data_IF_668067968064
#
_entry.id   IF_668067968064
#
_cell.length_a   1.000
_cell.length_b   1.000
_cell.length_c   1.000
_cell.angle_alpha   90.00
_cell.angle_beta   90.00
_cell.angle_gamma   90.00
#
_symmetry.space_group_name_H-M   'P 1'
#
loop_
_entity.id
_entity.type
_entity.pdbx_description
1 polymer ?
#
# COMPACT_ATOMS: atom_id res chain seq x y z
N UNK A 1 -22.74 -8.01 12.96
CA UNK A 1 -21.94 -7.76 11.58
C UNK A 1 -21.55 -9.37 10.86
N UNK A 2 -21.50 -8.89 9.26
CA UNK A 2 -20.95 -10.58 8.52
C UNK A 2 -19.09 -10.02 9.02
N UNK A 3 -18.42 -10.94 9.08
CA UNK A 3 -17.46 -11.24 9.14
C UNK A 3 -16.46 -10.87 7.78
N UNK A 4 -17.73 -11.51 7.22
CA UNK A 4 -16.92 -11.37 5.18
C UNK A 4 -16.96 -9.97 4.68
N UNK A 5 -17.95 -8.92 5.71
CA UNK A 5 -17.99 -7.62 5.25
C UNK A 5 -16.51 -6.41 5.97
N UNK A 6 -16.08 -6.93 6.34
CA UNK A 6 -15.00 -6.30 7.38
C UNK A 6 -13.44 -6.67 6.80
N UNK A 7 -13.74 -8.10 5.60
CA UNK A 7 -12.52 -8.24 5.28
C UNK A 7 -12.13 -7.64 4.06
N UNK A 8 -11.31 -7.11 3.97
CA UNK A 8 -10.76 -6.71 2.85
C UNK A 8 -10.22 -7.23 1.56
N UNK A 9 -10.70 -7.51 0.29
CA UNK A 9 -10.18 -8.25 -0.81
C UNK A 9 -10.31 -10.04 -0.47
N UNK A 10 -10.89 -10.52 0.80
CA UNK A 10 -11.23 -11.84 0.97
C UNK A 10 -12.74 -12.20 0.25
N UNK A 11 -13.79 -11.70 -0.15
CA UNK A 11 -14.64 -11.46 -0.83
C UNK A 11 -15.23 -10.94 -1.79
N UNK A 12 -14.08 -9.91 -2.17
CA UNK A 12 -14.28 -8.90 -3.38
C UNK A 12 -13.70 -9.37 -4.18
N UNK A 13 -14.43 -9.33 -6.04
CA UNK A 13 -13.97 -9.74 -6.63
C UNK A 13 -12.44 -9.12 -7.24
N UNK A 14 -11.44 -9.76 -8.01
CA UNK A 14 -10.44 -9.07 -8.29
C UNK A 14 -10.42 -8.42 -9.47
N UNK A 15 -9.95 -7.25 -8.86
CA UNK A 15 -10.06 -6.12 -10.00
C UNK A 15 -9.01 -6.50 -11.35
N UNK A 16 -9.61 -6.29 -12.66
CA UNK A 16 -8.65 -6.54 -14.15
C UNK A 16 -8.23 -5.52 -14.63
N UNK A 17 -7.31 -5.65 -15.76
CA UNK A 17 -6.76 -4.55 -16.74
C UNK A 17 -6.84 -4.82 -17.43
N UNK A 18 -7.58 -3.43 -18.63
CA UNK A 18 -8.35 -3.71 -19.77
C UNK A 18 -7.42 -3.60 -20.70
N UNK A 19 -7.75 -3.39 -21.95
CA UNK A 19 -6.78 -3.63 -23.38
C UNK A 19 -6.40 -1.95 -23.31
N UNK A 20 -6.77 -0.98 -22.39
CA UNK A 20 -6.69 0.27 -22.39
C UNK A 20 -5.59 0.54 -21.41
N UNK A 21 -4.95 -0.54 -20.77
CA UNK A 21 -4.26 -0.29 -19.31
C UNK A 21 -4.68 0.04 -18.30
N UNK A 22 -5.95 -0.06 -18.15
CA UNK A 22 -7.10 0.39 -16.92
C UNK A 22 -7.20 -0.52 -16.29
N UNK A 23 -7.74 -0.33 -14.95
CA UNK A 23 -7.86 -0.87 -13.87
C UNK A 23 -9.42 -0.68 -13.89
N UNK A 24 -10.34 -1.80 -14.29
CA UNK A 24 -11.75 -1.88 -14.07
C UNK A 24 -12.00 -2.52 -12.99
N UNK A 25 -12.75 -1.96 -11.96
CA UNK A 25 -12.94 -2.90 -10.61
C UNK A 25 -14.26 -3.73 -10.92
N UNK A 26 -14.55 -4.79 -9.98
CA UNK A 26 -15.04 -5.45 -10.66
C UNK A 26 -16.41 -5.54 -8.90
N UNK A 27 -17.69 -5.83 -9.05
CA UNK A 27 -18.58 -5.97 -7.88
C UNK A 27 -18.83 -7.11 -7.91
N UNK A 28 -19.88 -7.32 -6.63
CA UNK A 28 -20.50 -8.66 -6.65
C UNK A 28 -21.74 -8.41 -5.57
N UNK A 29 -22.76 -9.05 -5.73
CA UNK A 29 -24.15 -8.78 -5.07
C UNK A 29 -24.40 -10.02 -5.25
N UNK A 30 -25.44 -10.04 -4.30
CA UNK A 30 -26.55 -11.22 -3.65
C UNK A 30 -25.34 -12.54 -3.23
N UNK A 31 -24.97 -12.29 -2.26
CA UNK A 31 -24.08 -13.62 -1.83
C UNK A 31 -24.73 -15.03 -1.61
N UNK A 32 -24.16 -15.66 -1.44
CA UNK A 32 -24.63 -17.36 -1.44
C UNK A 32 -23.88 -17.73 -0.69
N UNK A 33 -24.01 -19.20 0.24
CA UNK A 33 -22.56 -19.78 0.90
C UNK A 33 -23.64 -20.94 0.65
N UNK A 34 -23.09 -22.31 0.13
CA UNK A 34 -23.20 -23.69 0.62
C UNK A 34 -22.11 -24.58 1.06
N UNK A 35 -22.33 -25.67 1.60
CA UNK A 35 -21.30 -26.37 2.45
C UNK A 35 -21.36 -27.57 0.95
N UNK A 36 -19.92 -27.50 0.58
CA UNK A 36 -19.51 -28.39 -0.02
C UNK A 36 -18.74 -29.84 0.08
N UNK A 37 -19.47 -31.67 0.36
CA UNK A 37 -19.11 -32.48 1.45
C UNK A 37 -18.18 -33.58 0.15
N UNK A 38 -16.57 -33.33 -0.07
CA UNK A 38 -16.21 -34.47 -0.50
C UNK A 38 -14.93 -35.08 0.08
N UNK A 39 -15.15 -36.12 -0.21
CA UNK A 39 -13.61 -37.32 0.37
C UNK A 39 -13.75 -37.28 2.11
N UNK A 40 -14.77 -37.23 2.74
CA UNK A 40 -15.24 -36.92 4.21
C UNK A 40 -14.67 -35.53 4.28
N UNK A 41 -14.08 -34.30 3.51
CA UNK A 41 -13.27 -33.11 4.28
C UNK A 41 -15.22 -32.19 3.37
N UNK A 42 -15.15 -31.15 4.27
CA UNK A 42 -16.21 -30.23 4.15
C UNK A 42 -15.55 -28.87 3.81
N UNK A 43 -15.62 -28.60 2.80
CA UNK A 43 -15.75 -26.90 2.61
C UNK A 43 -16.63 -26.04 1.99
N UNK A 44 -16.47 -24.60 2.13
CA UNK A 44 -17.58 -23.91 1.74
C UNK A 44 -17.18 -23.38 0.22
N UNK A 45 -18.79 -23.20 -0.65
CA UNK A 45 -18.43 -22.27 -1.93
C UNK A 45 -19.33 -21.15 -1.67
N UNK A 46 -18.72 -20.13 -1.41
CA UNK A 46 -19.41 -18.71 -1.49
C UNK A 46 -19.17 -18.45 -3.62
N UNK A 47 -21.05 -18.23 -3.12
CA UNK A 47 -20.79 -17.21 -4.39
C UNK A 47 -21.61 -15.36 -4.69
N UNK A 48 -21.62 -14.86 -5.50
CA UNK A 48 -22.35 -13.70 -5.67
C UNK A 48 -22.40 -13.57 -7.31
N UNK A 49 -23.42 -12.79 -7.60
CA UNK A 49 -23.94 -12.26 -9.31
C UNK A 49 -22.97 -11.13 -9.56
N UNK A 50 -22.74 -11.18 -10.60
CA UNK A 50 -21.60 -10.16 -10.91
C UNK A 50 -22.47 -8.78 -11.54
N UNK A 51 -22.32 -7.63 -10.95
CA UNK A 51 -22.44 -6.55 -10.79
C UNK A 51 -22.00 -5.41 -11.38
N UNK A 52 -22.67 -4.50 -12.25
CA UNK A 52 -22.07 -2.96 -12.60
C UNK A 52 -21.80 -2.22 -11.37
N UNK A 53 -21.17 -0.99 -12.18
CA UNK A 53 -20.52 0.27 -11.19
C UNK A 53 -22.03 1.18 -10.91
N UNK A 54 -23.42 1.12 -11.21
CA UNK A 54 -24.64 1.36 -11.24
C UNK A 54 -25.26 0.46 -10.27
N UNK A 55 -24.91 -0.86 -10.00
CA UNK A 55 -25.76 -1.39 -8.69
C UNK A 55 -26.60 -2.28 -9.78
N UNK A 56 -26.46 -2.81 -10.99
CA UNK A 56 -27.15 -3.44 -12.00
C UNK A 56 -26.32 -5.12 -12.07
N UNK A 57 -27.31 -5.83 -11.70
CA UNK A 57 -26.66 -7.27 -12.48
C UNK A 57 -26.03 -6.99 -14.22
N UNK A 58 -24.38 -7.85 -14.05
CA UNK A 58 -24.04 -7.39 -15.22
C UNK A 58 -25.08 -8.88 -16.38
N UNK A 59 -25.47 -8.40 -17.40
CA UNK A 59 -26.16 -9.06 -18.18
C UNK A 59 -25.16 -9.93 -19.14
N UNK A 60 -23.72 -9.49 -19.21
CA UNK A 60 -23.20 -10.69 -20.01
C UNK A 60 -22.76 -11.75 -19.66
N UNK A 61 -22.58 -11.89 -17.65
CA UNK A 61 -22.55 -12.35 -17.00
C UNK A 61 -23.50 -13.51 -16.44
N UNK A 62 -25.15 -13.43 -17.12
CA UNK A 62 -25.86 -13.72 -16.57
C UNK A 62 -26.03 -15.04 -16.36
N UNK A 63 -26.04 -16.20 -15.17
CA UNK A 63 -26.32 -17.44 -15.07
C UNK A 63 -24.96 -17.80 -14.39
N UNK A 64 -23.81 -17.06 -14.49
CA UNK A 64 -22.36 -17.04 -14.08
C UNK A 64 -22.28 -16.03 -12.71
N UNK A 65 -21.12 -17.07 -11.72
CA UNK A 65 -21.13 -16.42 -10.56
C UNK A 65 -20.03 -15.90 -10.12
N UNK A 66 -19.51 -14.84 -9.89
CA UNK A 66 -17.94 -14.95 -8.77
C UNK A 66 -17.99 -16.21 -7.90
N UNK A 67 -17.23 -16.82 -7.95
CA UNK A 67 -17.41 -17.76 -6.83
C UNK A 67 -15.38 -18.02 -5.77
N UNK A 68 -15.54 -18.47 -4.45
CA UNK A 68 -14.30 -18.44 -4.02
C UNK A 68 -14.62 -20.11 -2.83
N UNK A 69 -14.10 -20.73 -2.95
CA UNK A 69 -14.02 -21.70 -1.70
C UNK A 69 -12.98 -21.40 -0.37
N UNK A 70 -13.60 -22.02 0.76
CA UNK A 70 -12.59 -21.80 2.22
C UNK A 70 -12.89 -22.78 2.75
N UNK A 71 -12.11 -23.47 3.70
CA UNK A 71 -12.63 -24.41 4.43
C UNK A 71 -12.43 -23.85 5.91
N UNK A 72 -11.94 -22.81 6.21
CA UNK A 72 -12.01 -21.96 7.24
C UNK A 72 -13.18 -20.59 7.52
N UNK A 73 -13.50 -19.87 6.37
CA UNK A 73 -13.93 -18.86 6.32
C UNK A 73 -12.65 -17.74 6.93
N UNK A 74 -11.39 -18.15 6.73
CA UNK A 74 -10.21 -17.30 7.21
C UNK A 74 -9.50 -16.74 6.04
N UNK A 75 -9.41 -18.28 5.23
CA UNK A 75 -8.80 -18.31 4.15
C UNK A 75 -9.47 -18.41 2.87
N UNK A 76 -9.59 -18.02 1.66
CA UNK A 76 -10.27 -17.89 0.63
C UNK A 76 -9.43 -18.45 -1.01
N UNK A 77 -9.90 -19.57 -1.83
CA UNK A 77 -9.61 -19.36 -3.00
C UNK A 77 -10.60 -18.72 -3.78
N UNK A 78 -9.91 -17.90 -4.59
CA UNK A 78 -10.83 -17.51 -5.73
C UNK A 78 -11.03 -18.23 -7.01
N UNK A 79 -12.41 -18.37 -7.26
CA UNK A 79 -12.59 -19.27 -8.78
C UNK A 79 -12.58 -18.51 -10.13
N UNK A 80 -13.03 -16.80 -9.81
CA UNK A 80 -13.31 -16.23 -10.69
C UNK A 80 -14.98 -16.75 -10.98
N UNK A 81 -15.27 -16.04 -12.07
CA UNK A 81 -16.90 -16.02 -12.71
C UNK A 81 -17.03 -17.39 -13.34
N UNK A 82 -17.27 -18.25 -12.27
CA UNK A 82 -17.90 -19.80 -12.68
C UNK A 82 -19.73 -19.34 -13.17
N UNK A 83 -19.72 -20.31 -14.57
CA UNK A 83 -21.18 -20.69 -14.77
C UNK A 83 -21.66 -21.96 -13.94
N UNK A 84 -22.60 -21.39 -13.85
CA UNK A 84 -23.69 -22.77 -12.67
C UNK A 84 -23.53 -23.98 -12.91
N UNK A 85 -23.08 -24.36 -14.59
CA UNK A 85 -22.41 -26.14 -14.76
C UNK A 85 -21.36 -26.48 -14.23
N UNK A 86 -20.39 -25.23 -14.06
CA UNK A 86 -19.20 -25.51 -13.84
C UNK A 86 -18.72 -25.55 -12.44
N UNK A 87 -19.81 -24.70 -11.13
CA UNK A 87 -20.07 -25.05 -9.87
C UNK A 87 -21.08 -26.48 -9.75
N UNK A 88 -21.70 -26.54 -10.76
CA UNK A 88 -22.48 -28.24 -10.22
C UNK A 88 -21.22 -29.14 -10.42
N UNK A 89 -20.34 -29.29 -11.12
CA UNK A 89 -19.06 -30.40 -11.67
C UNK A 89 -18.01 -30.27 -10.52
N UNK A 90 -17.87 -28.60 -10.19
CA UNK A 90 -16.23 -28.50 -9.20
C UNK A 90 -16.76 -29.02 -7.92
N UNK A 91 -18.10 -29.19 -7.31
CA UNK A 91 -18.66 -29.39 -6.15
C UNK A 91 -19.42 -29.98 -5.89
N UNK A 92 -19.89 -30.99 -6.85
CA UNK A 92 -20.83 -31.81 -6.97
C UNK A 92 -22.26 -31.40 -6.56
N UNK A 93 -22.72 -30.03 -6.35
CA UNK A 93 -24.02 -29.24 -5.37
C UNK A 93 -24.88 -29.44 -7.06
N UNK A 94 -26.12 -29.04 -6.77
CA UNK A 94 -27.43 -28.89 -7.62
C UNK A 94 -27.21 -27.02 -7.73
N UNK A 95 -27.52 -26.67 -8.77
CA UNK A 95 -27.84 -25.23 -8.93
C UNK A 95 -28.96 -24.40 -8.40
N UNK A 96 -29.76 -25.21 -7.73
CA UNK A 96 -30.66 -24.90 -6.84
C UNK A 96 -29.96 -24.61 -5.19
N UNK A 97 -29.10 -26.13 -4.53
CA UNK A 97 -28.73 -25.66 -3.82
C UNK A 97 -27.47 -24.74 -3.59
N UNK A 98 -26.86 -24.20 -4.70
CA UNK A 98 -26.10 -22.91 -4.88
C UNK A 98 -26.69 -21.82 -4.81
N UNK A 99 -27.66 -21.85 -5.69
CA UNK A 99 -28.21 -20.27 -5.43
C UNK A 99 -29.57 -20.08 -3.90
N UNK A 100 -29.96 -20.78 -3.24
CA UNK A 100 -30.89 -20.93 -2.36
C UNK A 100 -30.50 -20.73 -1.01
N UNK A 101 -29.32 -21.43 -1.08
CA UNK A 101 -28.57 -20.96 0.48
C UNK A 101 -27.59 -20.03 0.63
N UNK A 102 -28.29 -19.12 1.98
CA UNK A 102 -27.91 -17.82 2.16
C UNK A 102 -27.45 -17.74 3.77
N UNK A 103 -27.54 -18.97 4.76
CA UNK A 103 -27.71 -20.02 5.88
C UNK A 103 -26.72 -20.82 5.51
N UNK A 104 -25.52 -21.28 6.43
CA UNK A 104 -25.19 -22.69 6.60
C UNK A 104 -24.97 -22.98 7.77
N UNK A 105 -24.81 -24.15 8.52
CA UNK A 105 -24.17 -24.44 9.94
C UNK A 105 -23.01 -24.87 9.64
N UNK A 106 -22.06 -24.77 10.57
CA UNK A 106 -21.16 -24.89 10.94
C UNK A 106 -20.93 -25.45 11.80
N UNK A 107 -19.41 -26.50 12.08
CA UNK A 107 -18.87 -26.93 13.03
C UNK A 107 -18.79 -25.75 14.60
N UNK A 108 -19.23 -26.23 15.72
CA UNK A 108 -19.02 -25.34 17.09
C UNK A 108 -17.40 -25.06 17.03
N UNK A 109 -16.51 -25.55 16.49
CA UNK A 109 -14.84 -26.02 16.59
C UNK A 109 -14.58 -24.56 15.96
N UNK A 110 -15.08 -24.54 14.61
CA UNK A 110 -14.97 -23.46 13.46
C UNK A 110 -15.70 -22.04 13.76
N UNK A 111 -16.59 -22.28 14.27
CA UNK A 111 -17.21 -20.86 14.96
C UNK A 111 -16.54 -20.28 15.78
N UNK A 112 -15.57 -20.96 16.60
CA UNK A 112 -15.07 -20.49 18.28
C UNK A 112 -13.81 -19.99 17.31
N UNK A 113 -13.25 -20.82 16.43
CA UNK A 113 -12.01 -20.06 15.52
C UNK A 113 -12.40 -18.76 15.03
N UNK A 114 -13.44 -18.85 14.19
CA UNK A 114 -13.75 -17.40 13.62
C UNK A 114 -14.26 -16.63 14.47
N UNK A 115 -14.68 -16.19 15.37
CA UNK A 115 -15.21 -15.95 16.54
C UNK A 115 -13.65 -15.36 17.19
N UNK A 116 -13.30 -16.06 17.89
CA UNK A 116 -11.42 -15.67 17.83
C UNK A 116 -11.23 -14.83 17.18
N UNK A 117 -10.85 -15.10 16.22
CA UNK A 117 -10.36 -14.45 14.93
C UNK A 117 -10.74 -12.85 14.92
N UNK A 118 -11.87 -12.63 14.83
CA UNK A 118 -12.56 -11.54 14.54
C UNK A 118 -12.11 -10.69 16.06
N UNK A 119 -12.49 -11.42 17.18
CA UNK A 119 -13.09 -10.83 18.38
C UNK A 119 -11.32 -10.27 18.54
N UNK A 120 -10.36 -11.07 18.71
CA UNK A 120 -8.89 -10.58 18.48
C UNK A 120 -8.88 -9.54 17.91
N UNK A 121 -9.08 -9.27 16.22
CA UNK A 121 -8.91 -8.00 15.86
C UNK A 121 -9.93 -6.90 16.46
N UNK A 122 -10.88 -7.53 16.84
CA UNK A 122 -11.82 -5.93 17.57
C UNK A 122 -11.61 -5.76 19.36
N UNK A 123 -10.65 -6.74 19.66
CA UNK A 123 -10.50 -6.52 21.26
C UNK A 123 -9.41 -5.26 21.01
N UNK A 124 -10.29 -4.76 22.05
CA UNK A 124 -9.37 -3.67 23.10
C UNK A 124 -8.32 -4.56 23.73
N UNK A 125 -6.99 -4.51 22.80
CA UNK A 125 -5.95 -4.89 23.31
C UNK A 125 -5.87 -4.33 24.60
N UNK A 126 -5.64 -4.80 25.80
CA UNK A 126 -5.15 -4.05 26.72
C UNK A 126 -3.93 -3.78 26.55
N UNK A 127 -4.01 -3.03 25.68
CA UNK A 127 -2.09 -1.97 25.76
C UNK A 127 -2.30 -2.07 27.60
N UNK A 128 -0.96 -2.22 27.92
CA UNK A 128 0.31 -2.03 29.13
C UNK A 128 0.16 -0.06 28.31
N UNK A 129 -0.90 0.64 29.54
CA UNK A 129 -0.86 1.86 29.11
C UNK A 129 0.28 2.77 27.95
N UNK A 130 0.14 2.77 26.53
CA UNK A 130 0.82 3.37 25.71
C UNK A 130 2.10 4.50 26.14
N UNK A 131 3.38 3.81 26.16
CA UNK A 131 4.53 5.19 26.38
C UNK A 131 4.24 6.22 25.97
N UNK A 132 3.67 6.74 24.50
CA UNK A 132 2.94 7.63 24.25
C UNK A 132 1.84 7.22 23.61
N UNK A 133 1.07 8.88 23.82
CA UNK A 133 -0.40 9.01 23.57
C UNK A 133 -0.34 9.63 21.89
N UNK A 134 -1.56 8.93 21.31
CA UNK A 134 -1.96 9.17 19.64
C UNK A 134 -2.86 9.96 20.23
N UNK A 135 -3.33 10.58 19.10
CA UNK A 135 -2.30 10.90 17.83
C UNK A 135 -0.91 11.59 18.05
N UNK A 136 0.29 11.09 17.71
CA UNK A 136 1.52 11.58 18.80
C UNK A 136 1.74 13.36 17.67
N UNK A 137 1.40 13.27 16.91
CA UNK A 137 1.48 14.70 15.99
C UNK A 137 -0.51 14.53 15.24
N UNK A 138 -0.70 15.70 14.70
CA UNK A 138 -1.41 16.59 13.83
C UNK A 138 -1.23 17.20 12.79
N UNK A 139 -1.43 16.77 11.38
CA UNK A 139 -1.01 17.85 10.21
C UNK A 139 0.27 17.12 10.02
N UNK A 140 0.75 16.05 10.17
CA UNK A 140 2.05 15.37 9.65
C UNK A 140 2.02 13.99 8.98
N UNK A 141 1.78 14.53 7.84
CA UNK A 141 1.70 12.99 6.63
C UNK A 141 2.71 12.12 6.46
N UNK A 142 3.17 11.10 6.48
CA UNK A 142 4.07 10.18 5.71
C UNK A 142 5.68 10.27 6.87
N UNK A 143 5.34 9.88 8.05
CA UNK A 143 5.73 10.26 9.35
C UNK A 143 7.48 9.41 8.76
N UNK A 144 8.53 10.39 8.96
CA UNK A 144 10.01 9.10 8.96
C UNK A 144 10.89 9.67 10.03
N UNK A 145 11.10 8.45 10.52
CA UNK A 145 11.98 8.54 12.19
C UNK A 145 13.33 8.10 11.32
N UNK A 146 14.58 8.63 11.55
CA UNK A 146 15.91 8.11 11.85
C UNK A 146 16.81 8.44 12.62
N UNK A 147 17.35 7.15 13.24
CA UNK A 147 18.48 7.70 13.79
C UNK A 147 19.99 7.62 13.38
N UNK A 148 20.52 8.40 13.78
CA UNK A 148 21.76 9.00 13.23
C UNK A 148 22.71 9.81 14.02
N UNK A 149 23.80 9.24 14.32
CA UNK A 149 24.91 9.46 15.61
C UNK A 149 24.04 9.71 16.85
N UNK A 150 23.60 8.73 17.25
CA UNK A 150 23.13 8.62 18.54
C UNK A 150 22.22 9.80 18.85
N UNK A 151 21.44 10.25 17.77
CA UNK A 151 20.05 11.04 17.75
C UNK A 151 19.05 10.29 17.14
N UNK A 152 17.89 11.22 17.53
CA UNK A 152 16.77 10.44 16.48
C UNK A 152 16.33 12.01 15.87
N UNK A 153 16.07 11.79 14.52
CA UNK A 153 15.68 12.74 13.29
C UNK A 153 14.10 12.42 12.66
N UNK A 154 13.47 13.71 12.98
CA UNK A 154 12.08 13.19 12.49
C UNK A 154 11.56 13.72 10.94
N UNK A 155 10.99 13.56 10.24
CA UNK A 155 10.59 14.65 9.01
C UNK A 155 9.05 13.77 8.63
N UNK A 156 8.35 14.74 8.33
CA UNK A 156 7.07 14.39 7.39
C UNK A 156 6.53 15.59 6.61
N UNK A 157 5.45 15.01 6.08
CA UNK A 157 4.98 16.14 4.83
C UNK A 157 3.78 17.02 5.86
N UNK A 158 4.39 18.74 5.87
CA UNK A 158 3.85 19.29 7.01
C UNK A 158 2.27 19.84 6.39
N UNK A 159 1.16 19.32 6.60
CA UNK A 159 -0.43 19.99 5.95
C UNK A 159 -0.88 21.12 6.71
N UNK A 160 0.19 21.66 7.71
CA UNK A 160 0.05 22.47 8.88
C UNK A 160 0.77 23.56 7.88
N UNK A 161 1.70 23.88 7.27
CA UNK A 161 2.26 24.60 6.40
C UNK A 161 2.06 24.33 4.96
N UNK A 162 0.62 24.15 4.60
CA UNK A 162 -0.15 23.63 3.18
C UNK A 162 1.32 22.70 2.42
N UNK A 163 1.54 21.81 2.80
CA UNK A 163 2.41 20.98 2.19
C UNK A 163 3.93 21.97 1.22
N UNK A 164 4.14 22.95 1.89
CA UNK A 164 5.70 23.66 1.44
C UNK A 164 6.58 23.72 2.57
N UNK A 165 7.59 23.18 1.99
CA UNK A 165 9.01 22.94 2.62
C UNK A 165 9.11 21.47 3.63
N UNK A 166 10.33 21.16 3.86
CA UNK A 166 10.54 20.59 4.85
C UNK A 166 11.00 20.98 6.06
N UNK A 167 10.53 20.07 6.98
CA UNK A 167 10.54 20.66 8.28
C UNK A 167 11.34 19.05 8.94
N UNK A 168 12.35 19.28 9.87
CA UNK A 168 13.06 18.28 10.87
C UNK A 168 13.01 18.79 12.14
N UNK A 169 12.77 17.92 12.94
CA UNK A 169 12.44 17.65 14.38
C UNK A 169 14.54 16.78 14.60
N UNK A 170 14.34 17.25 16.06
CA UNK A 170 15.75 16.29 16.70
C UNK A 170 15.68 15.97 18.17
N UNK A 171 15.68 14.51 18.94
CA UNK A 171 15.65 14.67 20.12
C UNK A 171 16.61 13.41 20.63
N UNK A 172 17.06 13.45 21.61
CA UNK A 172 18.18 12.20 21.94
C UNK A 172 16.97 11.20 22.53
N UNK A 173 15.85 11.30 22.70
CA UNK A 173 14.96 10.34 23.38
C UNK A 173 14.00 10.30 21.97
N UNK A 174 13.39 9.12 21.56
CA UNK A 174 12.53 9.09 20.55
C UNK A 174 10.93 9.96 21.14
N UNK A 175 10.78 9.94 22.26
CA UNK A 175 9.31 10.50 22.81
C UNK A 175 9.30 11.90 22.34
N UNK A 176 10.82 12.45 23.07
CA UNK A 176 11.26 13.94 22.61
C UNK A 176 10.61 14.96 21.59
N UNK A 177 10.47 13.91 20.17
CA UNK A 177 10.14 14.05 19.08
C UNK A 177 8.94 14.75 18.98
N UNK A 178 8.35 14.37 19.92
CA UNK A 178 6.52 15.16 19.93
C UNK A 178 6.42 15.95 21.11
N UNK A 179 7.52 16.20 22.24
CA UNK A 179 7.52 17.31 22.69
C UNK A 179 6.49 18.61 22.53
N UNK A 180 5.93 19.21 23.27
CA UNK A 180 4.82 20.21 22.87
C UNK A 180 6.14 21.65 22.55
N UNK A 181 7.19 21.70 22.95
CA UNK A 181 8.58 22.66 22.93
C UNK A 181 9.60 21.88 21.83
N UNK A 182 9.37 21.15 21.07
CA UNK A 182 10.13 20.33 19.98
C UNK A 182 11.02 21.78 18.98
N UNK A 183 11.65 21.64 18.87
CA UNK A 183 12.09 22.54 17.78
C UNK A 183 12.08 21.90 16.50
N UNK A 184 11.15 22.75 15.12
CA UNK A 184 11.33 22.83 13.99
C UNK A 184 12.55 23.15 13.33
N UNK A 185 13.09 22.35 12.49
CA UNK A 185 14.44 23.42 11.48
C UNK A 185 13.99 22.95 10.25
N UNK A 186 13.49 24.05 9.19
CA UNK A 186 13.25 24.26 7.64
C UNK A 186 14.54 24.03 7.04
N UNK A 187 14.22 22.63 6.15
CA UNK A 187 15.49 22.59 5.71
C UNK A 187 15.32 22.56 3.99
N UNK A 188 14.36 22.47 3.49
CA UNK A 188 14.23 22.71 2.40
C UNK A 188 12.97 23.55 2.30
N UNK A 189 13.20 24.66 1.30
CA UNK A 189 11.80 25.79 0.73
C UNK A 189 11.23 26.06 -0.49
N UNK A 190 10.13 26.21 -0.45
CA UNK A 190 10.04 26.94 -2.13
C UNK A 190 10.94 27.28 -2.63
N UNK A 191 11.53 27.04 -3.99
CA UNK A 191 12.16 27.93 -4.79
C UNK A 191 11.18 27.29 -6.41
N UNK A 192 10.87 29.14 -6.68
CA UNK A 192 9.69 28.80 -7.68
C UNK A 192 11.21 28.73 -8.98
N UNK A 193 12.16 29.08 -8.86
CA UNK A 193 13.42 29.30 -10.09
C UNK A 193 13.74 27.53 -10.48
N UNK A 194 13.54 26.96 -9.55
CA UNK A 194 14.13 25.35 -9.58
C UNK A 194 13.10 24.59 -10.11
N UNK A 195 11.22 24.89 -9.94
CA UNK A 195 10.24 24.62 -9.97
C UNK A 195 10.35 23.89 -8.48
N UNK A 196 10.57 24.15 -7.73
CA UNK A 196 9.88 23.88 -6.08
C UNK A 196 8.68 24.20 -5.20
N UNK A 197 7.60 24.43 -6.20
CA UNK A 197 6.51 25.20 -5.58
C UNK A 197 5.37 25.04 -4.74
N UNK A 198 5.61 23.32 -4.90
CA UNK A 198 3.95 22.54 -4.13
C UNK A 198 4.25 21.49 -3.88
N UNK A 199 3.48 20.90 -3.24
CA UNK A 199 3.52 19.10 -2.45
C UNK A 199 4.44 19.05 -2.43
N UNK A 200 5.05 19.19 -1.32
CA UNK A 200 6.43 18.61 -0.43
C UNK A 200 6.08 17.37 -0.02
N UNK A 201 5.92 16.30 -0.47
CA UNK A 201 5.52 15.43 0.20
C UNK A 201 6.61 14.20 -0.07
N UNK A 202 5.91 12.92 1.48
CA UNK A 202 6.45 12.23 1.47
C UNK A 202 8.42 11.94 1.30
N UNK A 203 8.54 12.68 2.27
CA UNK A 203 10.11 13.07 2.94
C UNK A 203 10.70 11.57 3.11
N UNK A 204 11.57 10.91 2.74
CA UNK A 204 11.67 9.57 4.10
C UNK A 204 14.15 10.02 3.40
N UNK A 205 14.70 9.96 4.93
CA UNK A 205 15.92 10.08 5.18
C UNK A 205 16.30 8.08 4.90
N UNK A 206 17.60 8.37 4.31
CA UNK A 206 18.07 6.92 3.86
C UNK A 206 19.87 7.21 3.90
N UNK A 207 20.64 5.88 4.03
CA UNK A 207 21.68 6.03 4.30
C UNK A 207 22.01 5.00 2.53
N UNK A 208 22.75 5.92 1.78
CA UNK A 208 22.97 5.15 0.60
C UNK A 208 24.27 5.19 0.78
N UNK A 209 25.10 4.02 0.35
CA UNK A 209 26.94 4.33 0.19
C UNK A 209 27.74 4.85 1.09
N UNK A 210 27.21 4.82 2.83
CA UNK A 210 27.51 5.51 3.91
C UNK A 210 27.50 6.99 3.70
N UNK A 211 26.54 7.46 2.77
CA UNK A 211 26.30 9.14 2.79
C UNK A 211 25.17 8.88 2.97
N UNK A 212 24.28 9.87 4.11
CA UNK A 212 22.93 10.13 3.94
C UNK A 212 21.89 10.95 2.92
N UNK A 213 20.80 10.74 2.26
CA UNK A 213 19.93 11.44 1.11
C UNK A 213 18.89 11.29 2.12
N UNK A 214 18.12 12.43 1.02
CA UNK A 214 16.55 12.44 1.47
C UNK A 214 16.11 12.61 0.17
N UNK A 215 15.06 11.44 0.21
CA UNK A 215 14.31 11.15 -1.04
C UNK A 215 12.77 11.89 -0.80
N UNK A 216 12.26 12.67 -1.55
CA UNK A 216 11.26 13.04 -1.87
C UNK A 216 9.99 13.24 -2.91
N UNK A 217 9.39 13.84 -2.88
CA UNK A 217 8.43 14.26 -3.84
C UNK A 217 7.73 16.00 -3.84
N UNK A 218 7.97 16.60 -4.82
CA UNK A 218 7.83 18.05 -5.03
C UNK A 218 7.28 18.22 -6.44
N UNK A 219 6.52 19.42 -6.60
CA UNK A 219 6.08 19.79 -8.09
C UNK A 219 5.95 21.03 -8.05
N UNK A 220 6.34 21.69 -9.55
CA UNK A 220 6.48 23.05 -9.71
C UNK A 220 4.54 23.71 -9.94
N UNK A 221 5.01 24.88 -10.83
CA UNK A 221 3.76 25.38 -10.43
C UNK A 221 2.30 24.51 -11.58
N UNK A 222 2.37 23.75 -11.89
CA UNK A 222 1.47 22.86 -12.51
C UNK A 222 1.96 21.76 -11.54
N UNK A 223 0.18 20.58 -11.32
CA UNK A 223 0.24 19.97 -10.74
C UNK A 223 0.85 18.67 -11.35
N UNK A 224 2.35 18.24 -11.43
CA UNK A 224 2.88 17.14 -11.34
C UNK A 224 3.82 16.78 -10.64
N UNK A 225 3.82 16.26 -9.70
CA UNK A 225 4.64 15.49 -8.00
C UNK A 225 5.56 14.74 -8.92
N UNK A 226 7.01 14.77 -8.49
CA UNK A 226 8.09 13.95 -9.15
C UNK A 226 8.81 13.98 -7.71
N UNK A 227 9.87 12.80 -8.35
CA UNK A 227 10.49 11.93 -7.10
C UNK A 227 11.97 12.75 -7.12
N UNK A 228 12.30 13.63 -6.35
CA UNK A 228 13.80 14.05 -6.39
C UNK A 228 14.46 13.46 -5.22
N UNK A 229 15.60 13.38 -5.10
CA UNK A 229 16.78 12.86 -3.72
C UNK A 229 17.94 14.27 -3.76
N UNK A 230 17.76 14.48 -2.50
CA UNK A 230 19.28 15.60 -2.34
C UNK A 230 20.34 14.69 -0.93
N UNK A 231 21.46 14.79 -1.55
CA UNK A 231 22.20 14.46 -0.15
C UNK A 231 22.92 15.18 0.20
N UNK A 232 23.09 14.91 2.33
CA UNK A 232 23.98 15.52 2.94
C UNK A 232 25.41 15.68 3.01
N UNK A 233 25.94 16.68 2.76
CA UNK A 233 27.39 17.09 2.39
C UNK A 233 27.94 16.79 3.61
N UNK A 234 29.31 16.05 3.25
CA UNK A 234 30.71 14.95 4.06
C UNK A 234 30.62 16.25 5.20
N UNK A 235 30.08 15.57 6.71
CA UNK A 235 30.29 16.31 8.27
C UNK A 235 29.08 16.98 8.51
N UNK A 236 28.23 17.26 7.13
CA UNK A 236 27.25 18.40 7.19
C UNK A 236 25.73 17.94 8.30
N UNK A 237 25.00 19.26 8.78
CA UNK A 237 24.45 19.01 9.86
C UNK A 237 22.65 18.89 9.25
N UNK A 238 22.11 17.79 9.89
CA UNK A 238 20.58 17.61 8.97
C UNK A 238 19.59 18.32 9.23
N UNK A 239 19.87 19.24 10.35
CA UNK A 239 18.99 20.74 10.26
C UNK A 239 19.91 22.07 10.13
N UNK A 240 20.92 22.04 8.98
CA UNK A 240 20.93 23.22 8.50
C UNK A 240 21.25 22.96 6.92
N UNK A 241 20.10 24.34 6.26
CA UNK A 241 20.11 23.46 5.06
C UNK A 241 20.84 24.17 3.98
N UNK A 242 21.60 24.68 4.56
CA UNK A 242 23.02 24.78 3.64
C UNK A 242 23.93 23.37 3.54
N UNK A 243 23.78 22.69 4.58
CA UNK A 243 24.79 21.21 4.39
C UNK A 243 24.16 20.21 3.55
N UNK A 244 23.03 20.93 3.02
CA UNK A 244 22.65 19.81 1.80
C UNK A 244 22.78 20.35 0.50
N UNK A 245 23.36 19.41 -0.17
CA UNK A 245 23.15 19.52 -1.38
C UNK A 245 22.07 19.99 -2.21
N UNK A 246 21.95 20.84 -3.57
CA UNK A 246 20.95 21.06 -4.60
C UNK A 246 20.31 19.64 -4.65
N UNK A 247 18.49 19.85 -4.64
CA UNK A 247 17.74 18.69 -4.95
C UNK A 247 18.17 18.11 -6.46
N UNK A 248 18.00 16.71 -6.81
CA UNK A 248 18.25 16.46 -8.37
C UNK A 248 16.56 15.72 -8.64
N UNK A 249 15.88 15.90 -9.58
CA UNK A 249 15.06 14.92 -10.07
C UNK A 249 15.49 13.29 -10.28
N UNK A 250 15.22 12.40 -9.97
CA UNK A 250 15.91 11.19 -10.42
C UNK A 250 15.45 11.01 -11.76
N UNK A 251 16.19 9.74 -12.27
CA UNK A 251 16.32 9.71 -13.57
C UNK A 251 16.38 8.50 -13.97
N UNK A 252 16.05 8.05 -15.47
CA UNK A 252 16.30 6.39 -16.11
C UNK A 252 17.48 6.56 -16.42
N UNK A 253 18.00 5.31 -17.07
CA UNK A 253 19.40 5.21 -17.25
C UNK A 253 19.99 5.84 -18.19
N UNK A 254 19.03 6.56 -19.20
CA UNK A 254 19.55 7.15 -20.79
C UNK A 254 19.20 8.71 -20.59
N UNK A 255 18.91 9.12 -19.11
CA UNK A 255 18.76 10.46 -18.69
C UNK A 255 17.02 11.31 -18.83
N UNK A 256 16.27 10.02 -19.43
CA UNK A 256 15.02 10.85 -19.42
C UNK A 256 14.36 11.00 -18.29
N UNK A 257 12.97 11.47 -18.21
CA UNK A 257 12.16 11.05 -16.94
C UNK A 257 11.68 9.54 -16.47
N UNK A 258 11.37 9.59 -15.16
CA UNK A 258 10.66 8.30 -15.11
C UNK A 258 9.76 7.84 -15.97
N UNK A 259 9.02 8.55 -15.92
CA UNK A 259 8.01 8.59 -16.92
C UNK A 259 7.41 10.14 -17.93
N UNK A 260 7.26 9.56 -19.23
CA UNK A 260 7.14 11.12 -19.79
C UNK A 260 5.55 11.99 -19.26
N UNK A 261 4.59 10.88 -18.91
CA UNK A 261 3.39 11.13 -18.64
C UNK A 261 3.19 11.15 -17.09
N UNK A 262 2.27 11.45 -16.55
CA UNK A 262 2.07 11.58 -15.25
C UNK A 262 2.85 11.64 -14.07
N UNK A 263 2.57 11.51 -12.45
CA UNK A 263 2.93 11.62 -11.15
C UNK A 263 3.83 10.25 -10.97
N UNK A 264 4.79 10.90 -10.08
CA UNK A 264 5.98 10.00 -9.61
C UNK A 264 5.71 10.37 -7.98
N UNK A 265 5.64 9.58 -7.45
CA UNK A 265 5.83 9.93 -6.12
C UNK A 265 6.15 9.00 -4.98
N UNK A 266 6.31 9.28 -3.43
CA UNK A 266 7.02 8.09 -2.54
C UNK A 266 7.89 7.02 -3.03
N UNK A 267 9.18 7.35 -3.61
CA UNK A 267 10.18 6.82 -3.45
C UNK A 267 10.80 6.34 -2.44
N UNK A 268 10.81 4.89 -2.12
CA UNK A 268 11.63 4.39 -1.35
C UNK A 268 12.78 3.56 -1.59
N UNK A 269 14.36 3.59 -1.20
CA UNK A 269 14.95 2.53 -1.78
C UNK A 269 15.03 1.00 -1.33
N UNK A 270 15.16 0.04 -1.65
CA UNK A 270 15.35 -1.53 -1.43
C UNK A 270 16.54 -1.63 -1.52
N UNK A 271 16.90 -2.66 -0.71
CA UNK A 271 18.03 -3.41 -0.52
C UNK A 271 18.18 -5.05 -0.94
N UNK A 272 18.87 -5.60 -1.99
CA UNK A 272 18.36 -6.91 -1.94
C UNK A 272 20.08 -7.72 -2.47
N UNK A 273 20.87 -8.56 -1.35
CA UNK A 273 22.21 -8.61 -1.38
C UNK A 273 22.91 -7.73 -1.72
N UNK A 274 23.65 -7.38 -2.52
CA UNK A 274 24.15 -5.93 -2.84
C UNK A 274 23.80 -5.00 -3.63
N UNK A 275 22.79 -5.58 -4.20
CA UNK A 275 22.19 -4.65 -5.28
C UNK A 275 21.02 -3.78 -4.61
N UNK A 276 19.97 -1.99 -5.31
CA UNK A 276 20.01 -1.56 -4.68
C UNK A 276 19.21 -1.08 -5.95
N UNK A 277 17.34 -1.62 -5.08
CA UNK A 277 16.05 -1.03 -6.06
C UNK A 277 15.23 0.02 -5.63
N UNK A 278 15.20 1.28 -6.12
CA UNK A 278 13.76 1.85 -5.97
C UNK A 278 12.12 1.23 -6.09
N UNK A 279 11.86 1.95 -5.59
CA UNK A 279 10.32 1.72 -5.78
C UNK A 279 9.38 2.95 -5.50
N UNK A 280 8.41 2.81 -6.02
CA UNK A 280 7.82 4.42 -5.66
C UNK A 280 6.74 3.92 -6.95
N UNK A 281 5.47 5.11 -6.59
CA UNK A 281 4.46 5.03 -6.87
C UNK A 281 4.12 6.09 -7.87
N UNK A 282 3.12 5.51 -9.11
CA UNK A 282 3.08 6.03 -10.81
C UNK A 282 1.69 6.01 -10.74
N UNK A 283 1.20 7.11 -11.55
CA UNK A 283 -0.38 7.24 -11.99
C UNK A 283 0.04 8.27 -13.11
N UNK A 284 -0.98 8.29 -14.39
CA UNK A 284 -1.16 8.70 -15.60
C UNK A 284 -2.43 8.68 -15.69
N UNK A 285 -2.79 9.83 -16.82
CA UNK A 285 -4.11 10.01 -17.27
C UNK A 285 -5.11 10.26 -15.89
N UNK A 286 -4.30 10.79 -14.94
CA UNK A 286 -5.25 10.94 -13.46
C UNK A 286 -7.00 11.92 -14.17
N UNK A 287 -7.84 11.46 -13.61
CA UNK A 287 -9.09 12.13 -13.89
C UNK A 287 -9.52 11.36 -15.50
N UNK A 288 -9.34 10.96 -15.84
CA UNK A 288 -9.80 10.72 -17.44
C UNK A 288 -10.09 9.06 -17.48
N UNK A 289 -10.55 9.17 -18.68
CA UNK A 289 -11.35 7.47 -18.58
C UNK A 289 -10.39 6.44 -18.94
N UNK A 290 -9.10 6.97 -18.98
CA UNK A 290 -8.06 5.96 -18.95
C UNK A 290 -7.40 6.25 -17.67
N UNK A 291 -7.63 6.65 -16.62
CA UNK A 291 -6.47 6.46 -15.77
C UNK A 291 -6.58 5.32 -15.70
N UNK A 292 -4.51 5.19 -14.92
CA UNK A 292 -4.64 3.94 -14.72
C UNK A 292 -4.77 3.39 -13.03
N UNK A 293 -4.82 4.42 -12.42
CA UNK A 293 -4.76 4.11 -10.71
C UNK A 293 -3.04 4.21 -10.96
N UNK A 294 -2.87 4.39 -9.15
CA UNK A 294 -1.84 4.45 -8.56
C UNK A 294 -1.21 2.77 -8.92
N UNK A 295 0.34 2.75 -9.13
CA UNK A 295 0.74 1.44 -9.11
C UNK A 295 1.86 1.76 -8.87
N UNK A 296 2.28 0.53 -7.89
CA UNK A 296 3.57 0.16 -7.68
C UNK A 296 5.14 -0.03 -9.02
N UNK A 297 5.73 1.01 -9.09
CA UNK A 297 6.88 0.44 -10.14
C UNK A 297 8.36 0.26 -9.00
N UNK A 298 9.27 -0.57 -10.03
CA UNK A 298 10.63 -0.72 -9.38
C UNK A 298 11.49 -0.82 -10.84
N UNK A 299 12.63 -0.28 -10.38
CA UNK A 299 13.98 -0.47 -10.77
C UNK A 299 15.04 -0.50 -10.40
N UNK A 300 16.34 -1.29 -10.93
CA UNK A 300 17.73 -0.84 -9.94
C UNK A 300 18.60 0.51 -10.51
N UNK A 301 18.95 0.88 -9.10
CA UNK A 301 20.18 1.99 -9.42
C UNK A 301 21.34 1.77 -8.73
N UNK A 302 22.33 2.78 -9.13
CA UNK A 302 23.82 2.44 -8.51
C UNK A 302 23.95 3.57 -7.19
N UNK A 303 24.16 2.81 -6.38
CA UNK A 303 23.97 3.29 -4.79
C UNK A 303 25.13 4.52 -4.83
N UNK A 304 25.91 4.72 -5.69
CA UNK A 304 26.92 5.78 -5.73
C UNK A 304 26.62 7.09 -6.79
N UNK A 305 25.22 6.58 -7.28
CA UNK A 305 24.88 7.57 -8.25
C UNK A 305 23.55 7.55 -8.16
N UNK A 306 22.83 7.55 -6.79
CA UNK A 306 21.46 7.40 -6.59
C UNK A 306 20.24 8.47 -7.46
N UNK A 307 20.93 9.32 -8.31
CA UNK A 307 19.75 10.45 -8.83
C UNK A 307 19.82 9.58 -10.31
N UNK A 308 20.03 8.27 -10.66
CA UNK A 308 19.32 7.44 -11.91
C UNK A 308 19.70 6.41 -11.89
N UNK A 309 18.69 5.73 -12.46
CA UNK A 309 18.50 4.34 -12.60
C UNK A 309 19.49 3.72 -13.47
N UNK A 310 19.77 2.39 -13.55
CA UNK A 310 20.60 0.73 -14.12
C UNK A 310 19.60 0.42 -14.75
N UNK A 311 18.46 0.36 -14.92
CA UNK A 311 17.63 -0.58 -15.72
C UNK A 311 16.28 -0.05 -16.02
N UNK A 312 15.57 -0.26 -16.58
CA UNK A 312 13.91 0.21 -17.37
C UNK A 312 12.97 -0.25 -15.78
N UNK A 313 12.34 0.89 -15.77
CA UNK A 313 11.11 0.59 -14.68
C UNK A 313 10.07 -0.56 -15.23
N UNK A 314 9.91 -1.17 -14.23
CA UNK A 314 9.13 -2.79 -14.05
C UNK A 314 7.85 -2.24 -13.12
N UNK A 315 6.64 -2.69 -13.47
CA UNK A 315 5.15 -2.70 -13.16
C UNK A 315 5.20 -3.67 -11.85
N UNK A 316 5.90 -3.56 -10.44
CA UNK A 316 5.68 -4.18 -9.51
C UNK A 316 4.43 -4.63 -8.95
N UNK A 317 3.51 -4.03 -8.63
CA UNK A 317 2.36 -3.99 -8.13
C UNK A 317 0.86 -3.21 -8.75
N UNK A 318 0.04 -3.25 -9.67
CA UNK A 318 -1.45 -2.81 -9.67
C UNK A 318 -2.12 -2.96 -7.87
N UNK A 319 -2.83 -2.10 -8.19
CA UNK A 319 -4.13 -2.40 -7.56
C UNK A 319 -5.56 -3.05 -7.62
N UNK A 320 -4.94 -4.72 -7.19
CA UNK A 320 -6.35 -5.47 -8.25
C UNK A 320 -6.93 -5.71 -7.16
N UNK A 321 -6.36 -5.98 -5.47
CA UNK A 321 -7.36 -6.47 -4.34
C UNK A 321 -8.36 -5.16 -4.25
N UNK A 322 -9.53 -5.71 -3.59
CA UNK A 322 -10.68 -5.44 -2.85
C UNK A 322 -10.37 -3.53 -1.82
N UNK A 323 -9.45 -4.07 -0.93
CA UNK A 323 -8.76 -3.20 -0.50
C UNK A 323 -8.01 -2.19 -1.11
N UNK A 324 -7.44 -2.27 -1.87
CA UNK A 324 -7.02 -1.12 -2.78
C UNK A 324 -7.81 -0.34 -3.95
N UNK A 325 -9.28 -0.68 -3.87
CA UNK A 325 -10.07 -0.15 -4.79
C UNK A 325 -11.16 0.16 -3.83
N UNK A 326 -11.14 1.06 -3.03
CA UNK A 326 -11.98 1.34 -1.86
C UNK A 326 -12.37 3.21 -1.86
N UNK A 327 -13.43 3.58 -1.45
CA UNK A 327 -14.18 5.23 -1.43
C UNK A 327 -13.65 5.77 -2.77
N UNK A 328 -13.84 5.25 -4.04
CA UNK A 328 -13.73 6.01 -5.60
C UNK A 328 -12.28 5.88 -5.52
N UNK A 329 -11.31 5.56 -5.13
CA UNK A 329 -9.96 5.87 -5.34
C UNK A 329 -9.26 3.86 -5.52
N UNK A 330 -8.50 4.08 -7.06
CA UNK A 330 -7.38 3.06 -7.22
C UNK A 330 -5.94 3.19 -6.91
N UNK A 331 -5.23 3.06 -6.15
CA UNK A 331 -4.11 3.22 -4.88
C UNK A 331 -3.53 2.25 -4.69
N UNK A 332 -2.18 1.56 -5.14
CA UNK A 332 -1.25 1.33 -4.56
C UNK A 332 0.05 2.78 -4.41
N UNK A 333 0.47 2.86 -2.67
CA UNK A 333 1.12 4.43 -3.12
C UNK A 333 2.38 3.71 -1.31
N UNK A 334 2.77 4.83 -1.29
CA UNK A 334 3.57 4.99 0.24
C UNK A 334 4.18 3.75 0.07
N UNK A 335 5.65 2.98 -0.61
CA UNK A 335 5.90 2.09 -0.54
C UNK A 335 6.98 2.25 1.07
N UNK A 336 7.57 1.27 1.86
CA UNK A 336 8.49 1.32 2.45
C UNK A 336 8.81 -0.01 3.35
N UNK A 337 9.98 -0.32 2.86
CA UNK A 337 10.58 -1.86 3.41
C UNK A 337 11.79 -1.72 4.70
N UNK A 338 10.88 -3.32 5.23
CA UNK A 338 11.93 -3.41 6.32
C UNK A 338 12.33 -5.24 6.25
N UNK A 339 13.44 -5.76 6.87
CA UNK A 339 14.34 -6.64 6.84
C UNK A 339 13.85 -7.71 7.83
N UNK A 340 13.83 -8.96 7.69
CA UNK A 340 13.26 -9.90 8.67
C UNK A 340 13.90 -11.35 8.20
N UNK A 341 14.39 -12.36 9.18
CA UNK A 341 14.86 -13.65 8.64
C UNK A 341 14.91 -13.77 7.11
N UNK A 342 15.97 -13.17 7.07
CA UNK A 342 16.40 -13.50 5.16
C UNK A 342 15.46 -12.96 4.05
N UNK A 343 14.27 -12.22 4.80
CA UNK A 343 13.40 -11.74 3.80
C UNK A 343 13.19 -10.10 3.74
N UNK A 344 12.53 -9.73 2.18
CA UNK A 344 12.09 -8.51 2.80
C UNK A 344 10.94 -8.20 2.62
N UNK A 345 10.54 -7.31 3.29
CA UNK A 345 8.87 -6.95 3.54
C UNK A 345 8.89 -5.19 3.09
N UNK A 346 7.77 -5.65 1.73
CA UNK A 346 7.95 -3.83 1.58
C UNK A 346 6.09 -3.54 1.82
N UNK A 347 6.08 -2.86 2.56
CA UNK A 347 4.71 -2.35 3.25
C UNK A 347 4.27 -1.07 2.11
N UNK A 348 2.95 -1.43 1.60
CA UNK A 348 2.45 -0.27 0.65
C UNK A 348 0.92 0.58 1.23
N UNK A 349 0.34 1.19 0.53
CA UNK A 349 -0.99 1.75 0.92
C UNK A 349 -2.05 1.36 -0.55
N UNK A 350 -2.96 0.99 0.15
CA UNK A 350 -4.10 0.90 -0.43
C UNK A 350 -5.28 1.47 -0.13
N UNK A 351 -6.34 2.22 -1.17
CA UNK A 351 -7.64 2.61 -1.10
C UNK A 351 -7.53 4.51 -0.92
N UNK A 352 -8.15 5.02 -0.37
CA UNK A 352 -7.95 6.63 -0.73
C UNK A 352 -7.89 6.65 0.64
N UNK A 353 -5.98 7.70 0.45
CA UNK A 353 -5.58 8.11 1.87
C UNK A 353 -6.12 9.10 2.84
N UNK A 354 -7.49 9.72 2.26
CA UNK A 354 -8.58 10.71 3.17
C UNK A 354 -9.46 9.54 3.85
N UNK A 355 -9.27 8.23 3.39
CA UNK A 355 -10.58 7.54 3.93
C UNK A 355 -10.40 6.80 4.69
N UNK A 356 -11.59 6.40 5.45
CA UNK A 356 -11.80 5.47 6.82
C UNK A 356 -11.07 3.98 6.31
N UNK A 357 -11.40 3.73 5.08
CA UNK A 357 -10.67 2.40 4.62
C UNK A 357 -9.28 2.12 3.94
N UNK A 358 -8.18 3.27 4.56
CA UNK A 358 -7.19 3.14 3.65
C UNK A 358 -6.61 2.43 4.36
N UNK A 359 -5.76 1.49 3.80
CA UNK A 359 -5.02 0.05 4.27
C UNK A 359 -3.59 -0.32 4.00
N UNK A 360 -2.53 -0.96 4.90
CA UNK A 360 -1.41 -1.29 4.55
C UNK A 360 -1.61 -2.82 3.77
N UNK A 361 -1.51 -2.73 2.84
CA UNK A 361 -0.24 -4.00 2.09
C UNK A 361 0.85 -4.61 2.05
N UNK A 362 0.88 -5.95 1.84
CA UNK A 362 2.06 -6.19 2.25
C UNK A 362 2.48 -6.90 0.73
N UNK A 363 4.27 -6.79 0.03
CA UNK A 363 4.89 -7.58 -1.14
C UNK A 363 5.92 -8.40 0.09
N UNK A 364 6.35 -9.37 -0.07
CA UNK A 364 7.61 -10.12 0.29
C UNK A 364 8.12 -10.77 -1.06
N UNK A 365 9.75 -10.49 -0.16
CA UNK A 365 10.66 -11.34 -1.28
C UNK A 365 11.47 -11.84 -0.49
N UNK A 366 13.04 -12.49 -1.56
CA UNK A 366 13.82 -13.29 -0.16
C UNK A 366 15.07 -12.12 -0.31
N UNK A 367 15.91 -12.16 0.75
CA UNK A 367 16.91 -11.18 0.47
C UNK A 367 18.30 -11.75 -0.14
N UNK A 368 18.89 -11.37 -1.53
CA UNK A 368 19.46 -11.68 -2.65
C UNK A 368 18.59 -12.27 -4.06
N UNK A 369 17.15 -12.06 -3.59
CA UNK A 369 16.43 -11.83 -5.24
C UNK A 369 17.26 -10.97 -6.24
N UNK A 370 16.60 -11.64 -7.23
CA UNK A 370 16.87 -10.34 -8.13
C UNK A 370 14.99 -9.59 -8.43
N UNK A 371 15.33 -8.18 -7.87
CA UNK A 371 14.04 -7.55 -7.16
C UNK A 371 12.86 -6.80 -8.72
N UNK A 372 13.68 -6.96 -9.85
CA UNK A 372 13.00 -6.66 -10.92
C UNK A 372 12.72 -8.05 -11.57
N UNK A 373 12.56 -9.01 -11.35
CA UNK A 373 11.80 -10.32 -11.64
C UNK A 373 10.99 -10.55 -10.78
N UNK A 374 9.55 -10.01 -11.32
CA UNK A 374 8.14 -9.80 -10.66
C UNK A 374 7.59 -11.33 -10.12
N UNK A 375 8.69 -11.96 -10.66
CA UNK A 375 8.06 -13.32 -10.14
C UNK A 375 8.38 -14.03 -8.38
N UNK A 376 9.60 -13.01 -8.29
CA UNK A 376 9.81 -13.58 -6.99
C UNK A 376 9.12 -13.01 -5.59
N UNK A 377 8.47 -12.14 -5.98
CA UNK A 377 7.44 -11.02 -5.36
C UNK A 377 5.89 -11.95 -5.07
N UNK A 378 5.42 -11.83 -3.67
CA UNK A 378 4.69 -12.63 -3.36
C UNK A 378 3.89 -11.26 -2.59
N UNK A 379 2.50 -11.30 -3.37
CA UNK A 379 1.71 -10.05 -2.68
C UNK A 379 0.41 -11.10 -1.64
N UNK A 380 0.27 -10.02 -0.74
CA UNK A 380 -0.85 -10.47 0.83
C UNK A 380 -1.71 -9.86 -0.39
N UNK A 381 -3.38 -11.04 -0.18
CA UNK A 381 -4.40 -10.86 -0.74
C UNK A 381 -5.36 -9.67 0.00
N UNK A 382 -4.66 -9.76 1.54
CA UNK A 382 -5.63 -8.98 2.68
C UNK A 382 -4.84 -7.96 2.99
N UNK A 383 -5.02 -6.90 3.72
CA UNK A 383 -4.07 -6.11 4.45
C UNK A 383 -3.67 -6.46 6.02
N UNK A 384 -2.29 -5.68 5.96
CA UNK A 384 -1.28 -6.24 7.12
C UNK A 384 -2.14 -5.43 8.23
N UNK A 385 -2.64 -4.67 8.12
CA UNK A 385 -3.01 -3.36 9.13
C UNK A 385 -4.21 -2.64 7.99
N UNK A 386 -5.61 -2.03 8.56
CA UNK A 386 -6.54 -1.49 9.12
C UNK A 386 -7.44 -0.81 9.67
N UNK A 387 -8.49 -0.21 9.80
CA UNK A 387 -9.33 -0.32 11.04
C UNK A 387 -9.57 -0.24 11.90
N UNK A 388 -9.95 -1.94 11.85
CA UNK A 388 -10.21 -3.07 12.46
C UNK A 388 -8.29 -3.42 13.29
N UNK A 389 -7.70 -3.31 12.52
CA UNK A 389 -6.12 -3.71 13.59
C UNK A 389 -6.32 -3.12 14.56
N UNK A 390 -6.36 -1.57 14.73
CA UNK A 390 -5.65 -0.98 15.91
C UNK A 390 -7.16 -0.18 16.04
N UNK A 391 -8.35 -0.15 17.51
CA UNK A 391 -9.22 0.11 17.99
C UNK A 391 -9.48 1.57 18.28
N UNK A 392 -10.11 2.47 17.63
CA UNK A 392 -10.18 3.55 17.66
C UNK A 392 -9.29 4.40 16.30
N UNK A 393 -8.58 3.81 15.44
CA UNK A 393 -7.85 4.14 14.72
C UNK A 393 -8.37 3.99 13.60
N UNK A 394 -8.43 4.81 12.30
CA UNK A 394 -9.11 4.86 11.01
C UNK A 394 -8.27 5.21 9.84
N UNK A 395 -8.34 4.34 8.78
CA UNK A 395 -7.06 4.56 7.54
C UNK A 395 -5.66 4.53 7.78
N UNK A 396 -5.09 3.76 8.27
CA UNK A 396 -3.77 3.31 8.61
C UNK A 396 -3.15 3.02 7.48
N UNK A 397 -1.79 4.11 6.98
CA UNK A 397 -1.36 3.37 5.83
C UNK A 397 0.01 5.17 5.67
N UNK A 398 0.47 4.79 4.77
CA UNK A 398 2.17 5.68 4.42
C UNK A 398 3.15 5.16 5.59
N UNK A 399 2.98 4.11 6.34
CA UNK A 399 4.03 3.76 7.37
C UNK A 399 5.41 3.85 6.85
N UNK A 400 6.65 4.29 8.01
CA UNK A 400 7.79 3.63 7.62
C UNK A 400 7.90 2.68 8.64
N UNK A 401 9.13 2.21 8.85
CA UNK A 401 10.05 1.70 9.85
C UNK A 401 11.36 2.20 10.31
N UNK A 402 11.58 1.95 11.63
CA UNK A 402 13.23 2.18 12.30
C UNK A 402 13.49 1.62 13.14
#
# INVERSE_FOLDING_TARGET
ECPLHNNYGLVFPKAWVNEDNVIVPSFVGNLKVAAVKKDGAVTYLITGEDWKSDGSVNSENKGSFWSWSTADFLTFDEWGICSGAQLCEKTGLTLEAIRMTDQIAIPDEMAQCIKHHWNALHAKRQMTEPKLKFPLARGLAHPVVLLWKDDYYFIATNDNENDIGFYVRKAHELKDLFAKDVKTYKILDKDTENGFVQLFWAPEFHVLNGSLYLLFTVSDSEWNPQCHIMKLKENGDILNPKDWEKPIRVRRANGGFLSEKGINIDMTPVKSGERYFYVWSHRKNIGTPLDTGSMLMIAEFDPVHPERLISEPECLSRPLYGFENTEHTINNEGPYAFYYHNKIYLAYSGGDARGYLYAIGMLTANDGDDLCDLSVWEKAKTPIASFATIPGEYGPGHNSFF
#
